data_IF_601712364249
#
_entry.id   IF_601712364249
#
_cell.length_a   1.000
_cell.length_b   1.000
_cell.length_c   1.000
_cell.angle_alpha   90.00
_cell.angle_beta   90.00
_cell.angle_gamma   90.00
#
_symmetry.space_group_name_H-M   'P 1'
#
loop_
_entity.id
_entity.type
_entity.pdbx_description
1 polymer ?
#
# COMPACT_ATOMS: atom_id res chain seq x y z
N UNK A 1 -40.59 -35.64 23.54
CA UNK A 1 -39.53 -34.21 23.74
C UNK A 1 -38.51 -34.52 23.41
N UNK A 2 -37.78 -34.93 22.80
CA UNK A 2 -35.92 -35.07 23.01
C UNK A 2 -35.03 -34.97 21.23
N UNK A 3 -35.26 -33.76 21.05
CA UNK A 3 -34.48 -33.52 19.92
C UNK A 3 -33.91 -32.29 19.31
N UNK A 4 -32.43 -32.29 19.87
CA UNK A 4 -32.28 -30.79 20.59
C UNK A 4 -30.47 -31.60 20.58
N UNK A 5 -30.31 -31.60 19.25
CA UNK A 5 -29.38 -31.41 17.71
C UNK A 5 -27.94 -30.66 18.24
N UNK A 6 -27.01 -31.75 17.92
CA UNK A 6 -25.88 -30.91 17.84
C UNK A 6 -25.28 -30.21 16.84
N UNK A 7 -25.64 -28.67 16.65
CA UNK A 7 -25.70 -28.25 15.45
C UNK A 7 -24.28 -27.72 15.40
N UNK A 8 -23.72 -27.28 17.09
CA UNK A 8 -22.69 -26.06 16.93
C UNK A 8 -21.46 -26.45 16.95
N UNK A 9 -21.11 -27.73 16.65
CA UNK A 9 -19.73 -28.39 16.45
C UNK A 9 -19.24 -28.26 14.62
N UNK A 10 -20.29 -28.33 14.06
CA UNK A 10 -19.79 -28.51 12.64
C UNK A 10 -19.40 -27.13 12.06
N UNK A 11 -19.44 -26.05 12.43
CA UNK A 11 -19.61 -24.45 11.97
C UNK A 11 -17.45 -24.02 11.73
N UNK A 12 -17.18 -25.13 12.59
CA UNK A 12 -15.61 -24.41 12.94
C UNK A 12 -14.46 -25.05 12.33
N UNK A 13 -15.15 -26.33 11.04
CA UNK A 13 -13.90 -27.07 10.65
C UNK A 13 -13.78 -26.51 8.83
N UNK A 14 -13.83 -25.29 8.09
CA UNK A 14 -13.46 -24.69 7.14
C UNK A 14 -13.30 -23.87 6.61
N UNK A 15 -12.31 -22.79 7.79
CA UNK A 15 -10.89 -21.86 7.74
C UNK A 15 -9.56 -22.83 7.53
N UNK A 16 -9.99 -23.37 6.60
CA UNK A 16 -8.97 -23.78 5.66
C UNK A 16 -7.72 -22.42 5.36
N UNK A 17 -6.41 -22.16 5.90
CA UNK A 17 -5.65 -21.06 5.47
C UNK A 17 -6.06 -20.75 3.64
N UNK A 18 -6.35 -19.69 3.76
CA UNK A 18 -6.43 -19.29 1.76
C UNK A 18 -4.99 -19.01 1.58
N UNK A 19 -4.78 -20.62 0.67
CA UNK A 19 -3.20 -20.71 0.34
C UNK A 19 -2.86 -19.21 -0.35
N UNK A 20 -1.31 -19.04 0.03
CA UNK A 20 -0.92 -17.74 -0.88
C UNK A 20 -1.61 -17.71 -2.48
N UNK A 21 -1.21 -18.46 -2.82
CA UNK A 21 -1.65 -19.04 -4.41
C UNK A 21 -3.01 -18.78 -4.90
N UNK A 22 -4.16 -18.72 -3.64
CA UNK A 22 -5.28 -18.63 -4.26
C UNK A 22 -6.02 -17.12 -4.54
N UNK A 23 -4.79 -16.17 -4.37
CA UNK A 23 -5.06 -14.48 -3.97
C UNK A 23 -4.70 -14.09 -5.54
N UNK A 24 -3.36 -14.46 -6.28
CA UNK A 24 -3.33 -14.36 -7.60
C UNK A 24 -4.35 -14.90 -8.54
N UNK A 25 -5.00 -16.14 -8.36
CA UNK A 25 -5.77 -16.61 -9.22
C UNK A 25 -7.31 -15.83 -8.70
N UNK A 26 -7.78 -15.47 -7.92
CA UNK A 26 -9.00 -14.78 -7.85
C UNK A 26 -8.81 -13.38 -8.28
N UNK A 27 -7.60 -12.54 -8.39
CA UNK A 27 -7.25 -11.32 -8.61
C UNK A 27 -7.34 -11.41 -10.36
N UNK A 28 -6.73 -12.40 -11.34
CA UNK A 28 -6.46 -13.10 -12.45
C UNK A 28 -8.24 -13.55 -12.57
N UNK A 29 -9.00 -14.29 -12.69
CA UNK A 29 -9.89 -14.69 -12.75
C UNK A 29 -11.36 -13.12 -12.93
N UNK A 30 -10.87 -12.20 -11.42
CA UNK A 30 -11.39 -11.11 -10.88
C UNK A 30 -11.52 -10.42 -12.65
N UNK A 31 -9.76 -10.05 -13.06
CA UNK A 31 -9.79 -9.16 -14.17
C UNK A 31 -9.73 -9.63 -15.70
N UNK A 32 -10.21 -10.76 -15.74
CA UNK A 32 -10.52 -11.36 -17.11
C UNK A 32 -11.99 -10.78 -17.89
N UNK A 33 -12.93 -10.73 -16.31
CA UNK A 33 -13.98 -10.16 -16.58
C UNK A 33 -14.21 -8.41 -16.81
N UNK A 34 -13.52 -8.08 -15.64
CA UNK A 34 -13.51 -6.68 -15.18
C UNK A 34 -12.55 -5.97 -15.80
N UNK A 35 -11.65 -4.46 -16.02
CA UNK A 35 -11.11 -4.24 -16.04
C UNK A 35 -10.10 -3.74 -14.43
N UNK A 36 -10.80 -3.57 -13.53
CA UNK A 36 -10.61 -3.42 -12.26
C UNK A 36 -10.70 -4.70 -11.00
N UNK A 37 -10.25 -5.11 -10.44
CA UNK A 37 -10.03 -5.86 -9.27
C UNK A 37 -9.26 -5.51 -8.05
N UNK A 38 -10.53 -5.32 -6.48
CA UNK A 38 -10.02 -4.84 -5.54
C UNK A 38 -10.01 -6.06 -4.61
N UNK A 39 -8.80 -6.34 -3.94
CA UNK A 39 -9.21 -7.54 -3.07
C UNK A 39 -9.85 -7.05 -1.67
N UNK A 40 -10.44 -7.74 -1.33
CA UNK A 40 -11.81 -7.73 0.01
C UNK A 40 -10.89 -6.75 1.57
N UNK A 41 -9.87 -7.64 1.29
CA UNK A 41 -9.00 -6.04 2.28
C UNK A 41 -8.64 -4.81 1.89
N UNK A 42 -9.10 -4.49 1.15
CA UNK A 42 -9.02 -3.52 0.86
C UNK A 42 -9.99 -2.18 -0.12
N UNK A 43 -11.18 -2.80 0.34
CA UNK A 43 -12.57 -2.32 -0.08
C UNK A 43 -12.40 -0.84 0.50
N UNK A 44 -12.13 -1.06 2.00
CA UNK A 44 -11.99 0.46 2.67
C UNK A 44 -11.23 1.74 2.15
N UNK A 45 -10.36 1.25 0.89
CA UNK A 45 -9.17 2.15 0.16
C UNK A 45 -10.00 2.41 -1.36
N UNK A 46 -10.63 1.70 -1.74
CA UNK A 46 -11.62 1.90 -3.08
C UNK A 46 -12.47 1.28 -2.66
N UNK A 47 -13.56 2.27 -2.02
CA UNK A 47 -15.33 2.02 -2.17
C UNK A 47 -15.41 2.37 -3.65
N UNK A 48 -17.05 1.87 -3.65
CA UNK A 48 -18.20 1.09 -4.66
C UNK A 48 -17.96 2.26 -5.45
N UNK A 49 -17.74 3.48 -5.00
CA UNK A 49 -18.11 4.77 -5.87
C UNK A 49 -16.95 5.16 -6.85
N UNK A 50 -16.12 5.01 -6.06
CA UNK A 50 -14.39 5.03 -6.85
C UNK A 50 -14.60 4.27 -7.47
N UNK A 51 -14.45 2.79 -7.26
CA UNK A 51 -14.31 1.66 -8.28
C UNK A 51 -15.17 2.07 -9.53
N UNK A 52 -16.42 2.89 -9.73
CA UNK A 52 -17.21 2.85 -10.67
C UNK A 52 -16.58 3.83 -11.28
N UNK A 53 -16.19 4.87 -10.26
CA UNK A 53 -15.49 6.23 -11.22
C UNK A 53 -13.98 5.72 -12.47
N UNK A 54 -12.95 5.35 -11.49
CA UNK A 54 -12.15 4.65 -12.15
C UNK A 54 -12.15 3.61 -13.22
N UNK A 55 -13.30 3.03 -13.26
CA UNK A 55 -14.20 1.96 -14.47
C UNK A 55 -14.22 2.94 -15.35
N UNK A 56 -15.05 4.09 -15.17
CA UNK A 56 -15.17 5.24 -16.19
C UNK A 56 -14.53 6.19 -16.53
N UNK A 57 -13.63 6.56 -16.05
CA UNK A 57 -12.78 7.30 -16.40
C UNK A 57 -11.54 6.48 -17.54
N UNK A 58 -11.73 5.07 -17.13
CA UNK A 58 -10.11 4.24 -18.43
C UNK A 58 -11.23 4.11 -19.60
N UNK A 59 -12.63 4.19 -19.71
CA UNK A 59 -13.61 3.79 -20.29
C UNK A 59 -13.18 4.96 -21.50
N UNK A 60 -13.58 6.04 -20.48
CA UNK A 60 -13.10 7.54 -21.45
C UNK A 60 -12.17 7.42 -22.07
N UNK A 61 -11.29 7.53 -21.20
CA UNK A 61 -9.70 7.21 -22.05
C UNK A 61 -9.41 6.83 -23.71
N UNK A 62 -10.10 5.97 -24.05
CA UNK A 62 -9.95 4.99 -25.12
C UNK A 62 -8.74 4.60 -25.66
N UNK A 63 -8.29 4.04 -24.52
CA UNK A 63 -6.85 2.95 -24.94
C UNK A 63 -7.00 2.02 -25.51
N UNK A 64 -5.88 1.97 -27.05
CA UNK A 64 -5.92 1.02 -27.59
C UNK A 64 -5.30 -0.37 -27.61
N UNK A 65 -5.40 -0.49 -26.44
CA UNK A 65 -4.20 -2.15 -25.66
C UNK A 65 -5.43 -1.90 -24.26
N UNK A 66 -5.13 -3.38 -23.65
CA UNK A 66 -5.82 -3.87 -22.52
C UNK A 66 -5.24 -3.23 -21.43
N UNK A 67 -6.00 -2.54 -20.48
CA UNK A 67 -5.28 -1.48 -19.11
C UNK A 67 -6.14 -2.29 -17.86
N UNK A 68 -5.71 -3.22 -17.06
CA UNK A 68 -5.93 -3.76 -15.85
C UNK A 68 -5.45 -2.68 -14.42
N UNK A 69 -6.37 -2.47 -13.52
CA UNK A 69 -5.82 -2.00 -12.65
C UNK A 69 -6.60 -2.93 -11.28
N UNK A 70 -4.78 -3.59 -10.86
CA UNK A 70 -5.41 -4.20 -9.45
C UNK A 70 -5.05 -3.91 -8.46
N UNK A 71 -5.92 -3.75 -7.24
CA UNK A 71 -5.55 -3.35 -5.73
C UNK A 71 -5.22 -4.68 -5.08
N UNK A 72 -4.40 -4.88 -4.28
CA UNK A 72 -3.44 -5.79 -3.62
C UNK A 72 -2.81 -5.55 -2.42
N UNK A 73 -2.86 -5.94 -0.87
CA UNK A 73 -1.92 -5.69 -0.20
C UNK A 73 -0.97 -6.37 -0.75
N UNK A 74 0.36 -5.95 -0.88
CA UNK A 74 1.71 -6.46 -0.55
C UNK A 74 2.19 -6.37 0.77
N UNK A 75 2.29 -7.40 1.01
CA UNK A 75 3.09 -8.60 2.34
C UNK A 75 3.97 -9.26 1.75
N UNK A 76 5.22 -9.32 2.49
CA UNK A 76 6.22 -10.49 2.81
C UNK A 76 6.06 -11.78 2.48
N UNK A 77 4.62 -12.14 3.15
CA UNK A 77 4.45 -13.42 3.22
C UNK A 77 3.60 -14.16 2.23
N UNK A 78 3.81 -13.46 0.93
CA UNK A 78 2.90 -13.45 0.17
C UNK A 78 3.60 -13.67 -1.05
N UNK A 79 3.16 -15.08 -2.38
CA UNK A 79 3.70 -15.24 -3.72
C UNK A 79 4.55 -14.53 -3.61
N UNK A 80 4.80 -13.22 -4.06
CA UNK A 80 5.54 -12.18 -4.22
C UNK A 80 6.95 -12.16 -3.54
N UNK A 81 6.60 -12.12 -2.26
CA UNK A 81 7.23 -11.75 -1.20
C UNK A 81 7.19 -10.51 -0.68
N UNK A 82 6.29 -9.75 -1.23
CA UNK A 82 6.15 -8.15 -0.82
C UNK A 82 6.69 -7.60 -1.90
N UNK A 83 6.88 -7.96 -3.20
CA UNK A 83 7.47 -7.34 -4.14
C UNK A 83 6.39 -7.56 -5.55
N UNK A 84 5.71 -5.97 -6.03
CA UNK A 84 4.72 -5.64 -6.38
C UNK A 84 5.32 -6.34 -7.96
N UNK A 85 6.46 -5.96 -8.41
CA UNK A 85 6.93 -6.70 -9.53
C UNK A 85 6.65 -7.79 -9.66
N UNK A 86 7.23 -8.65 -9.21
CA UNK A 86 7.25 -10.41 -9.14
C UNK A 86 5.42 -10.46 -9.23
N UNK A 87 4.71 -10.00 -8.44
CA UNK A 87 3.15 -10.11 -8.62
C UNK A 87 2.52 -9.19 -9.73
N UNK A 88 2.79 -8.28 -10.07
CA UNK A 88 2.37 -8.14 -11.62
C UNK A 88 2.65 -8.81 -12.81
N UNK A 89 3.85 -9.51 -12.59
CA UNK A 89 4.36 -10.54 -13.51
C UNK A 89 3.64 -12.24 -13.64
N UNK A 90 3.58 -12.46 -12.12
CA UNK A 90 2.82 -13.50 -11.62
C UNK A 90 1.38 -13.47 -12.10
N UNK A 91 0.48 -12.34 -11.93
CA UNK A 91 -0.71 -11.78 -12.74
C UNK A 91 -1.06 -11.99 -14.48
N UNK A 92 0.26 -11.46 -14.69
CA UNK A 92 0.23 -11.22 -15.95
C UNK A 92 -0.02 -12.59 -16.96
N UNK A 93 1.07 -13.49 -16.22
CA UNK A 93 1.09 -15.06 -16.77
C UNK A 93 -0.21 -15.41 -16.99
N UNK A 94 -1.26 -15.33 -15.58
CA UNK A 94 -2.36 -16.04 -15.46
C UNK A 94 -3.60 -15.78 -16.24
N UNK A 95 -3.30 -14.10 -17.36
CA UNK A 95 -4.03 -13.59 -17.83
C UNK A 95 -3.95 -13.92 -19.47
N UNK A 96 -5.18 -13.92 -20.09
CA UNK A 96 -4.72 -14.30 -21.89
C UNK A 96 -3.42 -13.39 -22.10
N UNK A 97 -2.55 -13.93 -23.47
CA UNK A 97 -2.01 -12.76 -23.93
C UNK A 97 -2.55 -11.73 -24.62
N UNK A 98 -2.04 -10.66 -23.99
CA UNK A 98 -2.37 -9.46 -24.70
C UNK A 98 -1.16 -8.44 -24.72
N UNK A 99 -1.11 -7.19 -25.62
CA UNK A 99 -0.88 -5.87 -25.47
C UNK A 99 -1.29 -5.62 -24.16
N UNK A 100 -0.51 -4.76 -22.85
CA UNK A 100 -1.49 -4.21 -21.33
C UNK A 100 -0.61 -3.77 -20.75
N UNK A 101 -1.29 -3.09 -20.35
CA UNK A 101 -0.69 -1.54 -19.17
C UNK A 101 -1.80 -2.49 -17.76
N UNK A 102 -0.73 -3.21 -16.64
CA UNK A 102 -1.24 -3.38 -15.85
C UNK A 102 -0.56 -2.31 -14.47
N UNK A 103 -1.55 -2.08 -13.60
CA UNK A 103 -1.46 -1.32 -12.80
C UNK A 103 -1.62 -2.02 -11.32
N UNK A 104 -0.60 -2.16 -10.52
CA UNK A 104 -0.96 -2.56 -9.07
C UNK A 104 -1.45 -0.93 -8.33
N UNK A 105 -1.99 -1.10 -6.72
CA UNK A 105 -2.58 0.09 -6.13
C UNK A 105 -2.28 -0.93 -4.42
N UNK A 106 -1.59 -0.37 -4.01
CA UNK A 106 -0.90 -0.87 -3.08
C UNK A 106 -1.90 -0.09 -1.88
N UNK A 107 -1.42 -1.03 -0.72
CA UNK A 107 -2.31 -0.76 0.62
C UNK A 107 -1.90 0.86 0.86
N UNK A 108 -1.09 1.88 0.38
CA UNK A 108 -0.42 2.32 0.91
C UNK A 108 -0.86 3.63 0.10
N UNK A 109 -2.35 3.12 -1.41
CA UNK A 109 -2.11 3.69 -2.24
C UNK A 109 -1.52 4.56 -3.13
N UNK A 110 -0.14 3.44 -3.14
CA UNK A 110 0.84 3.70 -4.30
C UNK A 110 0.86 2.83 -5.39
N UNK A 111 1.03 3.32 -6.77
CA UNK A 111 0.97 2.68 -7.85
C UNK A 111 2.24 2.27 -8.12
N UNK A 112 2.05 0.99 -9.13
CA UNK A 112 3.36 -0.11 -9.60
C UNK A 112 2.94 -0.47 -10.96
N UNK A 113 3.21 0.33 -11.60
CA UNK A 113 3.08 -0.24 -13.26
C UNK A 113 3.81 -1.21 -14.23
N UNK A 114 3.45 -1.90 -14.72
CA UNK A 114 4.57 -3.08 -15.58
C UNK A 114 3.62 -2.88 -16.94
N UNK A 115 4.09 -2.68 -18.13
CA UNK A 115 4.23 -2.05 -19.54
C UNK A 115 4.35 -3.48 -20.20
N UNK A 116 3.26 -4.24 -20.59
CA UNK A 116 3.76 -6.19 -21.74
C UNK A 116 3.21 -5.54 -22.97
N UNK A 117 4.36 -5.65 -23.94
CA UNK A 117 4.53 -5.72 -25.04
C UNK A 117 3.93 -4.36 -25.83
N UNK A 118 4.06 -3.02 -24.89
CA UNK A 118 3.50 -2.13 -25.83
C UNK A 118 4.83 -1.09 -25.81
N UNK A 119 4.55 -0.84 -27.25
CA UNK A 119 5.62 0.00 -28.40
C UNK A 119 5.20 1.17 -27.83
N UNK A 120 5.63 1.76 -26.44
CA UNK A 120 4.64 2.79 -25.96
C UNK A 120 5.63 3.53 -24.71
N UNK A 121 6.30 4.61 -24.96
CA UNK A 121 6.77 4.87 -23.50
C UNK A 121 7.20 6.48 -23.21
N UNK A 122 5.93 5.64 -21.93
CA UNK A 122 5.25 7.00 -21.09
C UNK A 122 5.96 6.90 -19.54
N UNK A 123 6.41 8.42 -19.28
CA UNK A 123 6.84 8.13 -17.39
C UNK A 123 5.54 8.83 -16.91
N UNK A 124 5.02 7.84 -15.98
CA UNK A 124 3.99 8.66 -15.14
C UNK A 124 4.55 9.26 -14.14
N UNK A 125 4.42 10.08 -13.64
CA UNK A 125 5.41 11.60 -12.95
C UNK A 125 4.70 11.45 -11.52
N UNK A 126 6.25 11.17 -10.70
CA UNK A 126 6.12 11.00 -9.48
C UNK A 126 5.12 10.80 -8.43
N UNK A 127 4.71 11.99 -8.67
CA UNK A 127 3.32 12.36 -7.75
C UNK A 127 2.10 11.38 -7.99
N UNK A 128 2.00 11.26 -9.64
CA UNK A 128 1.07 10.27 -9.84
C UNK A 128 1.33 8.78 -9.54
N UNK A 129 2.08 8.56 -9.18
CA UNK A 129 3.03 7.55 -8.71
C UNK A 129 3.12 7.08 -7.25
N UNK A 130 3.34 7.82 -6.24
CA UNK A 130 3.70 7.95 -4.76
C UNK A 130 2.77 8.73 -4.11
N UNK A 131 1.84 8.54 -3.40
CA UNK A 131 0.93 9.66 -2.30
C UNK A 131 1.89 9.98 -1.38
N UNK A 132 2.69 11.11 -1.85
CA UNK A 132 3.88 11.78 -1.04
C UNK A 132 3.22 12.89 -0.24
N UNK A 133 1.96 13.82 -0.84
CA UNK A 133 1.27 14.82 -0.45
C UNK A 133 -0.19 13.97 0.65
N UNK A 134 -0.72 15.03 1.37
CA UNK A 134 -2.14 14.47 2.07
C UNK A 134 -3.38 14.79 0.97
N UNK A 135 -3.43 15.41 0.39
CA UNK A 135 -3.86 15.35 -1.12
C UNK A 135 -3.59 14.39 -1.90
N UNK A 136 -2.59 14.04 -2.20
CA UNK A 136 -2.01 12.92 -3.39
C UNK A 136 -2.69 11.78 -2.87
N UNK A 137 -3.04 11.37 -1.58
CA UNK A 137 -3.93 10.16 -1.41
C UNK A 137 -5.31 9.82 -1.86
N UNK A 138 -5.47 10.86 -2.58
CA UNK A 138 -7.25 10.43 -3.73
C UNK A 138 -6.61 9.17 -4.81
N UNK A 139 -7.11 8.41 -4.85
CA UNK A 139 -6.44 7.38 -5.83
C UNK A 139 -6.75 7.90 -7.35
N UNK A 140 -8.51 7.57 -7.27
CA UNK A 140 -9.31 8.30 -8.34
C UNK A 140 -8.21 9.31 -9.53
N UNK A 141 -8.04 10.76 -8.68
CA UNK A 141 -7.71 11.67 -10.06
C UNK A 141 -6.31 11.55 -10.16
N UNK A 142 -5.65 10.29 -9.57
CA UNK A 142 -4.19 9.88 -9.72
C UNK A 142 -4.05 8.91 -10.76
N UNK A 143 -5.33 7.87 -10.58
CA UNK A 143 -5.18 7.16 -11.55
C UNK A 143 -5.90 7.36 -13.35
N UNK A 144 -6.64 8.65 -12.95
CA UNK A 144 -6.83 9.32 -14.14
C UNK A 144 -5.98 10.22 -15.02
N UNK A 145 -5.18 10.72 -14.12
CA UNK A 145 -4.35 11.83 -14.63
C UNK A 145 -3.03 10.16 -15.75
N UNK A 146 -2.36 8.97 -14.84
CA UNK A 146 -1.77 7.94 -15.71
C UNK A 146 -2.94 8.11 -16.52
N UNK A 147 -4.28 7.49 -16.62
CA UNK A 147 -4.66 7.01 -18.20
C UNK A 147 -4.92 7.97 -19.14
N UNK A 148 -4.74 9.29 -18.09
CA UNK A 148 -4.52 10.91 -19.61
C UNK A 148 -2.85 10.98 -19.87
N UNK A 149 -2.27 10.69 -19.14
CA UNK A 149 -0.78 10.51 -19.64
C UNK A 149 -0.18 9.40 -20.93
N UNK A 150 -0.95 8.15 -20.45
CA UNK A 150 -0.93 6.62 -21.08
C UNK A 150 -2.02 7.01 -22.53
N UNK A 151 -3.04 7.45 -22.55
CA UNK A 151 -4.00 8.17 -23.90
C UNK A 151 -3.09 9.30 -24.60
N UNK A 152 -2.15 9.99 -23.98
CA UNK A 152 -1.60 10.94 -24.80
C UNK A 152 -0.20 10.52 -25.47
N UNK A 153 0.19 9.39 -24.92
CA UNK A 153 1.72 9.28 -25.59
C UNK A 153 1.87 8.30 -26.64
N UNK A 154 2.23 8.47 -27.97
CA UNK A 154 1.95 7.88 -29.03
C UNK A 154 2.82 6.86 -29.79
N UNK A 155 3.18 5.98 -30.58
CA UNK A 155 3.88 5.08 -30.78
C UNK A 155 5.50 5.30 -30.78
N UNK A 156 5.79 6.45 -30.95
CA UNK A 156 7.25 6.58 -30.67
C UNK A 156 8.13 6.32 -29.94
N UNK A 157 8.58 5.47 -29.60
CA UNK A 157 9.85 5.16 -28.50
C UNK A 157 10.29 3.56 -28.43
N UNK A 158 11.36 3.40 -27.94
CA UNK A 158 11.83 2.53 -27.43
C UNK A 158 11.72 2.42 -25.95
N UNK A 159 10.18 1.02 -25.76
CA UNK A 159 9.63 1.40 -24.60
C UNK A 159 11.18 0.74 -23.43
N UNK A 160 11.05 1.00 -22.15
CA UNK A 160 12.00 0.23 -21.56
C UNK A 160 10.79 -0.83 -21.02
N UNK A 161 10.85 -1.87 -21.04
CA UNK A 161 10.32 -2.97 -20.56
C UNK A 161 11.22 -3.42 -19.30
N UNK A 162 10.60 -3.20 -18.35
CA UNK A 162 11.11 -3.99 -17.23
C UNK A 162 11.12 -5.75 -16.91
N UNK A 163 12.39 -5.42 -16.67
CA UNK A 163 13.27 -7.02 -16.81
C UNK A 163 12.08 -8.18 -15.81
N UNK A 164 11.71 -9.08 -16.13
CA UNK A 164 11.46 -10.12 -15.70
C UNK A 164 11.98 -10.48 -14.65
N UNK A 165 11.81 -10.33 -13.13
CA UNK A 165 12.50 -10.98 -11.87
C UNK A 165 12.70 -12.58 -12.11
N UNK A 166 13.77 -13.01 -12.18
CA UNK A 166 14.24 -14.42 -12.44
C UNK A 166 14.75 -15.22 -11.11
N UNK A 167 15.02 -14.02 -10.11
CA UNK A 167 16.18 -14.25 -9.02
C UNK A 167 14.49 -15.27 -8.15
N UNK A 168 15.27 -16.16 -7.56
CA UNK A 168 14.33 -16.97 -6.23
C UNK A 168 13.95 -15.92 -5.43
N UNK A 169 12.97 -16.06 -4.65
CA UNK A 169 12.30 -15.26 -3.63
C UNK A 169 14.00 -15.56 -2.72
N UNK A 170 14.03 -13.96 -1.99
CA UNK A 170 14.80 -14.17 -1.01
C UNK A 170 14.08 -15.20 0.35
N UNK A 171 14.09 -15.85 0.89
CA UNK A 171 13.71 -16.74 1.92
C UNK A 171 13.37 -15.86 3.21
N UNK A 172 11.96 -15.42 3.49
CA UNK A 172 12.10 -14.73 4.86
C UNK A 172 12.92 -15.02 5.67
N UNK A 173 13.77 -14.36 6.34
CA UNK A 173 14.80 -14.70 7.37
C UNK A 173 14.16 -15.71 8.32
N UNK A 174 14.47 -16.67 8.72
CA UNK A 174 13.50 -17.98 9.22
C UNK A 174 13.69 -17.17 10.57
N UNK A 175 12.62 -17.27 11.13
CA UNK A 175 12.73 -16.77 12.65
C UNK A 175 14.07 -17.27 13.53
N UNK A 176 15.26 -16.02 13.74
CA UNK A 176 16.18 -16.73 13.89
C UNK A 176 15.98 -16.30 15.38
N UNK A 177 15.98 -17.50 16.08
CA UNK A 177 15.90 -17.27 17.67
C UNK A 177 16.39 -16.37 18.30
N UNK A 178 15.68 -15.28 18.92
CA UNK A 178 16.03 -14.33 19.41
C UNK A 178 17.41 -13.28 19.84
N UNK A 179 18.44 -14.55 19.68
CA UNK A 179 19.81 -14.31 19.38
C UNK A 179 20.36 -12.52 19.38
N UNK A 180 19.04 -11.97 18.53
CA UNK A 180 19.91 -11.02 18.07
C UNK A 180 19.17 -9.86 18.89
N UNK A 181 19.19 -9.72 20.36
CA UNK A 181 19.27 -9.03 21.51
C UNK A 181 20.35 -9.07 22.28
N UNK A 182 21.57 -8.38 21.52
CA UNK A 182 22.76 -8.65 22.32
C UNK A 182 23.67 -7.85 21.30
N UNK A 183 23.34 -7.25 21.06
CA UNK A 183 24.76 -5.99 20.54
C UNK A 183 23.98 -4.01 20.16
N UNK A 184 22.89 -4.23 20.85
CA UNK A 184 22.29 -2.76 20.87
C UNK A 184 23.53 -1.64 21.65
N UNK A 185 24.73 -1.18 20.31
CA UNK A 185 25.62 -0.44 21.49
C UNK A 185 25.10 0.69 22.40
N UNK A 186 25.30 0.36 23.30
CA UNK A 186 24.95 1.24 24.54
C UNK A 186 25.60 2.33 24.28
N UNK A 187 24.37 3.25 23.85
CA UNK A 187 23.88 4.30 24.11
C UNK A 187 22.52 4.90 24.85
N UNK A 188 22.32 3.88 25.70
CA UNK A 188 21.44 4.27 26.62
C UNK A 188 21.88 5.91 27.43
N UNK A 189 21.05 6.90 26.79
CA UNK A 189 21.77 7.86 27.78
C UNK A 189 20.27 7.23 29.18
N UNK A 190 21.41 7.31 30.23
CA UNK A 190 20.96 6.49 31.51
C UNK A 190 19.70 7.15 31.93
N UNK A 191 18.99 6.31 32.32
CA UNK A 191 17.44 7.21 32.75
C UNK A 191 17.02 8.32 33.78
N UNK A 192 18.19 8.45 34.36
CA UNK A 192 18.78 9.29 35.35
C UNK A 192 18.95 10.76 34.18
N UNK A 193 19.81 10.74 33.42
CA UNK A 193 19.12 11.85 32.32
C UNK A 193 18.05 12.44 32.11
N UNK A 194 16.92 11.81 31.34
CA UNK A 194 15.66 12.33 31.15
C UNK A 194 15.28 12.53 32.81
N UNK A 195 14.70 11.90 33.45
CA UNK A 195 14.36 12.64 34.95
C UNK A 195 15.20 13.87 35.34
N UNK A 196 16.34 13.96 35.16
CA UNK A 196 17.35 15.27 35.59
C UNK A 196 16.61 16.68 34.51
N UNK A 197 16.27 15.76 33.37
CA UNK A 197 15.82 17.01 31.93
C UNK A 197 14.05 17.57 32.64
N UNK A 198 13.67 16.29 32.93
CA UNK A 198 12.45 17.15 33.26
C UNK A 198 12.03 17.66 34.37
N UNK A 199 13.07 17.49 35.42
CA UNK A 199 12.96 18.04 36.71
C UNK A 199 13.50 19.37 36.69
N UNK A 200 14.46 19.60 35.99
CA UNK A 200 14.97 21.10 35.60
C UNK A 200 13.95 21.78 34.73
N UNK A 201 13.68 20.97 33.31
CA UNK A 201 12.25 21.94 32.98
C UNK A 201 11.27 22.63 33.61
N UNK A 202 10.99 21.25 35.07
CA UNK A 202 9.80 21.63 35.87
C UNK A 202 10.03 22.90 36.54
N UNK A 203 11.50 23.27 37.40
CA UNK A 203 11.66 24.00 37.83
C UNK A 203 11.64 25.95 36.92
N UNK A 204 12.17 25.73 35.83
CA UNK A 204 12.24 26.83 34.76
C UNK A 204 10.88 27.17 34.68
N UNK A 205 10.13 26.39 34.41
CA UNK A 205 8.15 26.87 34.71
C UNK A 205 7.78 27.34 35.90
N UNK A 206 8.22 27.08 36.55
CA UNK A 206 7.57 27.21 38.18
C UNK A 206 7.84 28.35 38.44
N UNK A 207 9.41 28.94 38.20
CA UNK A 207 9.69 30.25 38.76
C UNK A 207 9.57 31.17 37.65
N UNK A 208 9.43 30.88 36.12
CA UNK A 208 8.71 31.70 35.39
C UNK A 208 6.94 32.31 35.88
N UNK A 209 6.46 31.14 36.38
CA UNK A 209 5.06 31.62 36.63
C UNK A 209 4.83 32.35 37.88
N UNK A 210 5.86 31.97 38.86
CA UNK A 210 5.74 32.60 39.78
C UNK A 210 6.79 34.29 40.25
N UNK A 211 7.37 34.54 39.12
CA UNK A 211 7.67 35.89 39.03
C UNK A 211 6.27 36.56 38.21
N UNK A 212 6.04 35.85 37.27
CA UNK A 212 4.65 36.47 36.27
C UNK A 212 3.35 37.29 37.15
N UNK A 213 3.10 36.17 38.66
CA UNK A 213 2.53 36.37 39.57
C UNK A 213 2.67 37.45 40.87
N UNK A 214 4.46 37.83 40.74
CA UNK A 214 4.33 38.78 41.48
C UNK A 214 4.36 40.26 40.97
N UNK A 215 4.81 40.36 39.31
CA UNK A 215 4.97 40.98 38.77
C UNK A 215 3.35 42.14 38.24
N UNK A 216 2.58 41.14 37.74
CA UNK A 216 1.08 41.35 38.31
C UNK A 216 1.00 41.78 39.39
N UNK A 217 0.56 41.44 40.83
CA UNK A 217 0.73 41.88 42.00
C UNK A 217 0.64 43.22 42.30
N UNK A 218 2.11 43.40 41.74
CA UNK A 218 2.60 44.64 42.55
C UNK A 218 2.47 46.12 41.32
N UNK A 219 1.77 45.57 39.99
CA UNK A 219 0.79 46.68 38.91
C UNK A 219 0.01 46.50 39.44
N UNK A 220 -1.16 46.07 39.94
CA UNK A 220 -1.99 46.31 40.56
C UNK A 220 -2.33 47.15 41.72
N UNK A 221 -1.27 47.79 42.72
CA UNK A 221 -1.39 48.36 43.51
C UNK A 221 -1.00 50.12 43.12
N UNK A 222 -0.21 49.90 42.00
CA UNK A 222 0.07 51.48 41.87
C UNK A 222 -1.59 51.92 40.75
#
# INVERSE_FOLDING_TARGET
>A
MKALVPVLLALLVLAAPARAEDRLDRAAAGLRTAPLYVHPELEFLLPEADRTLIVSHLREAYLPFDVKVVALPSVESDESGGEADRMLWALNDRLPKAKRLLINVDQRGNFELLKIDLDRDFDVPFELEYAREEGARNIVPRLRGVFQIVARTGEDGYSYQRERPTDPLEPLPEDRPDDFLDDSDDRTTPDWVVLLSCAVAGLFTGAICWAGSFLFRTYRRA
#
